data_IF_825131325253
#
_entry.id   IF_825131325253
#
_cell.length_a   1.000
_cell.length_b   1.000
_cell.length_c   1.000
_cell.angle_alpha   90.00
_cell.angle_beta   90.00
_cell.angle_gamma   90.00
#
_symmetry.space_group_name_H-M   'P 1'
#
loop_
_entity.id
_entity.type
_entity.pdbx_description
1 polymer ?
#
# COMPACT_ATOMS: atom_id res chain seq x y z
N UNK A 1 9.22 15.26 -6.10
CA UNK A 1 9.78 14.57 -5.23
C UNK A 1 9.41 13.07 -5.29
N UNK A 2 9.96 11.82 -5.92
CA UNK A 2 9.09 11.00 -6.38
C UNK A 2 9.56 10.14 -4.89
N UNK A 3 7.97 9.18 -4.46
CA UNK A 3 8.27 8.04 -3.82
C UNK A 3 7.42 6.92 -4.15
N UNK A 4 8.70 5.95 -4.36
CA UNK A 4 7.66 4.24 -4.85
C UNK A 4 8.36 3.35 -3.54
N UNK A 5 7.58 2.79 -3.01
CA UNK A 5 7.81 1.92 -1.79
C UNK A 5 7.27 0.61 -1.93
N UNK A 6 8.02 0.34 -0.87
CA UNK A 6 8.76 -1.00 -0.58
C UNK A 6 7.82 -1.69 1.05
N UNK A 7 7.59 -2.68 1.26
CA UNK A 7 6.89 -2.58 2.57
C UNK A 7 7.38 -3.80 2.91
N UNK A 8 7.43 -3.79 4.39
CA UNK A 8 7.54 -5.58 4.96
C UNK A 8 6.83 -5.36 6.72
N UNK A 9 6.41 -6.12 7.30
CA UNK A 9 5.25 -6.04 8.29
C UNK A 9 5.40 -7.32 9.56
N UNK A 10 5.90 -7.08 10.39
CA UNK A 10 5.58 -7.92 11.53
C UNK A 10 4.81 -8.60 12.28
N UNK A 11 4.45 -10.06 12.50
CA UNK A 11 3.49 -10.50 12.80
C UNK A 11 2.85 -10.13 13.69
N UNK A 12 2.19 -9.03 14.68
CA UNK A 12 1.87 -8.56 15.31
C UNK A 12 0.44 -7.99 15.25
N UNK A 13 -0.66 -8.46 15.51
CA UNK A 13 -1.83 -7.34 14.98
C UNK A 13 -2.24 -6.03 15.17
N UNK A 14 -1.46 -5.43 15.65
CA UNK A 14 -1.61 -3.89 16.14
C UNK A 14 -0.70 -2.86 15.52
N UNK A 15 0.48 -2.93 15.67
CA UNK A 15 1.56 -2.32 14.95
C UNK A 15 2.47 -2.98 14.15
N UNK A 16 2.27 -2.72 12.46
CA UNK A 16 2.92 -2.73 12.01
C UNK A 16 4.33 -2.23 11.75
N UNK A 17 5.26 -2.94 11.41
CA UNK A 17 7.35 -2.32 11.06
C UNK A 17 7.05 -2.10 10.09
N UNK A 18 6.89 -0.62 9.55
CA UNK A 18 7.45 -0.38 8.08
C UNK A 18 8.57 0.36 7.67
N UNK A 19 9.19 -0.12 6.61
CA UNK A 19 10.33 0.50 6.54
C UNK A 19 10.76 1.17 5.13
N UNK A 20 10.60 2.23 4.74
CA UNK A 20 10.88 3.37 3.36
C UNK A 20 12.45 3.34 3.91
N UNK A 21 12.95 2.63 2.55
CA UNK A 21 14.22 2.54 2.06
C UNK A 21 14.53 3.64 1.53
N UNK A 22 15.03 4.58 1.97
CA UNK A 22 15.60 6.40 1.32
C UNK A 22 16.68 6.44 1.77
N UNK A 23 18.09 6.34 1.20
CA UNK A 23 19.06 6.68 1.74
C UNK A 23 18.67 8.62 1.21
N UNK A 24 19.78 9.34 2.52
CA UNK A 24 19.85 10.97 2.15
C UNK A 24 20.56 11.03 0.75
N UNK A 25 21.16 10.50 -0.30
CA UNK A 25 21.82 11.15 -1.44
C UNK A 25 20.58 12.26 -1.82
N UNK A 26 21.60 13.19 -2.90
CA UNK A 26 20.75 14.26 -2.82
C UNK A 26 20.35 14.04 -4.64
N UNK A 27 20.12 12.94 -5.07
CA UNK A 27 19.50 11.86 -6.27
C UNK A 27 18.99 11.10 -5.34
N UNK A 28 17.91 11.04 -5.11
CA UNK A 28 17.38 9.08 -4.15
C UNK A 28 17.52 8.24 -5.65
N UNK A 29 17.94 7.22 -5.50
CA UNK A 29 17.85 6.21 -6.28
C UNK A 29 16.42 5.23 -5.81
N UNK A 30 15.18 6.05 -6.47
CA UNK A 30 14.21 5.08 -6.06
C UNK A 30 14.59 3.60 -6.85
N UNK A 31 14.58 2.36 -6.53
CA UNK A 31 14.04 1.23 -6.92
C UNK A 31 12.64 0.61 -6.93
N UNK A 32 12.54 -0.02 -8.18
CA UNK A 32 11.03 -0.30 -8.79
C UNK A 32 10.44 -1.02 -7.49
N UNK A 33 9.07 -0.47 -7.37
CA UNK A 33 8.62 -1.69 -6.10
C UNK A 33 8.33 -2.84 -6.36
N UNK A 34 7.89 -3.52 -7.45
CA UNK A 34 7.50 -4.71 -7.92
C UNK A 34 8.99 -5.75 -7.63
N UNK A 35 9.90 -5.51 -8.30
CA UNK A 35 11.15 -6.10 -8.23
C UNK A 35 11.78 -6.02 -7.07
N UNK A 36 12.18 -4.77 -6.11
CA UNK A 36 12.21 -4.91 -4.90
C UNK A 36 11.77 -5.97 -3.96
N UNK A 37 10.29 -5.92 -4.13
CA UNK A 37 9.57 -6.81 -3.44
C UNK A 37 9.87 -8.38 -3.58
N UNK A 38 9.71 -8.43 -4.89
CA UNK A 38 10.44 -9.93 -5.47
C UNK A 38 11.92 -10.20 -4.36
N UNK A 39 12.97 -9.35 -4.56
CA UNK A 39 14.37 -9.35 -4.41
C UNK A 39 13.89 -9.63 -2.46
N UNK A 40 12.83 -9.24 -1.36
CA UNK A 40 12.71 -9.18 -0.31
C UNK A 40 11.98 -10.19 -0.10
N UNK A 41 11.06 -10.87 -1.02
CA UNK A 41 10.14 -12.02 -0.66
C UNK A 41 11.38 -13.68 -0.91
N UNK A 42 12.45 -13.69 -1.90
CA UNK A 42 13.30 -14.44 -1.54
C UNK A 42 13.91 -14.62 -0.12
N UNK A 43 14.72 -13.52 0.98
CA UNK A 43 14.86 -13.43 1.60
C UNK A 43 14.31 -13.05 3.13
N UNK A 44 12.98 -13.36 2.96
CA UNK A 44 11.96 -13.00 4.47
C UNK A 44 10.88 -14.08 4.13
N UNK A 45 10.70 -14.64 5.52
CA UNK A 45 9.53 -15.73 5.37
C UNK A 45 8.25 -15.12 5.87
N UNK A 46 8.09 -14.87 7.18
CA UNK A 46 6.92 -14.49 8.03
C UNK A 46 6.24 -12.67 7.72
N UNK A 47 7.11 -11.94 6.81
CA UNK A 47 6.40 -10.75 6.76
C UNK A 47 5.65 -10.27 5.90
N UNK A 48 4.81 -9.46 5.93
CA UNK A 48 3.81 -9.09 4.86
C UNK A 48 4.97 -8.02 3.75
N UNK A 49 4.60 -7.90 2.69
CA UNK A 49 4.75 -7.29 1.32
C UNK A 49 4.23 -6.40 0.85
N UNK A 50 4.46 -5.10 0.60
CA UNK A 50 3.26 -4.10 0.33
C UNK A 50 3.98 -3.12 -0.70
N UNK A 51 2.90 -2.39 -1.58
CA UNK A 51 3.53 -1.66 -2.27
C UNK A 51 2.42 0.17 -1.61
N UNK A 52 3.15 1.01 -1.75
CA UNK A 52 2.92 2.28 -1.23
C UNK A 52 2.31 3.49 -2.27
N UNK A 53 2.41 3.70 -3.10
CA UNK A 53 1.18 3.00 -4.00
C UNK A 53 2.43 2.72 -4.83
N UNK A 54 1.80 1.19 -5.45
CA UNK A 54 2.09 1.18 -7.16
C UNK A 54 1.13 2.25 -8.36
N UNK A 55 1.77 2.72 -9.07
CA UNK A 55 0.80 3.81 -9.78
C UNK A 55 0.37 3.32 -11.27
N UNK A 56 -1.25 2.63 -10.71
CA UNK A 56 -1.98 2.07 -11.40
C UNK A 56 -1.94 2.46 -13.33
N UNK A 57 -2.24 4.05 -13.40
CA UNK A 57 -1.65 4.15 -14.71
C UNK A 57 -0.63 3.81 -15.60
N UNK A 58 0.32 3.66 -15.16
CA UNK A 58 1.79 3.66 -15.66
C UNK A 58 1.85 2.28 -16.65
N UNK A 59 0.94 1.37 -16.20
CA UNK A 59 0.94 0.21 -16.46
C UNK A 59 0.08 -0.63 -17.29
N UNK A 60 0.28 -0.97 -18.27
CA UNK A 60 -0.75 -2.25 -18.91
C UNK A 60 -1.17 -3.10 -17.99
N UNK A 61 -2.56 -3.30 -18.28
CA UNK A 61 -3.51 -4.10 -17.11
C UNK A 61 -2.76 -5.50 -17.51
N UNK A 62 -3.21 -6.40 -18.20
CA UNK A 62 -2.54 -7.92 -18.35
C UNK A 62 -1.04 -7.93 -17.13
N UNK A 63 -0.06 -6.87 -17.87
CA UNK A 63 1.51 -7.11 -17.76
C UNK A 63 1.43 -6.71 -15.68
N UNK A 64 0.45 -6.20 -15.54
CA UNK A 64 0.42 -5.78 -13.89
C UNK A 64 -0.03 -7.31 -13.42
N UNK A 65 -1.21 -7.85 -13.73
CA UNK A 65 -1.85 -8.36 -13.26
C UNK A 65 -0.99 -10.00 -12.99
N UNK A 66 -0.25 -10.05 -13.88
CA UNK A 66 1.20 -11.14 -14.13
C UNK A 66 2.08 -10.85 -13.15
N UNK A 67 2.48 -9.52 -13.16
CA UNK A 67 3.55 -9.17 -12.12
C UNK A 67 3.23 -9.21 -10.65
N UNK A 68 1.91 -9.36 -9.82
CA UNK A 68 1.02 -9.18 -9.13
C UNK A 68 1.19 -10.63 -8.92
N UNK A 69 0.35 -11.85 -9.90
CA UNK A 69 -0.02 -12.86 -9.53
C UNK A 69 1.60 -13.65 -9.01
N UNK A 70 2.63 -13.21 -9.79
CA UNK A 70 4.05 -13.73 -10.04
C UNK A 70 4.59 -13.48 -8.29
N UNK A 71 4.66 -12.36 -7.92
CA UNK A 71 4.55 -11.85 -6.70
C UNK A 71 4.23 -12.45 -5.37
N UNK A 72 2.66 -12.35 -5.68
CA UNK A 72 1.72 -13.27 -4.74
C UNK A 72 2.31 -14.39 -4.22
N UNK A 73 2.53 -15.19 -5.84
CA UNK A 73 3.48 -16.82 -5.45
C UNK A 73 4.58 -16.96 -4.74
N UNK A 74 5.50 -16.17 -5.04
CA UNK A 74 6.78 -15.66 -4.75
C UNK A 74 6.70 -15.50 -3.74
N UNK A 75 5.71 -14.52 -2.83
CA UNK A 75 5.64 -14.38 -1.36
C UNK A 75 5.02 -15.11 -0.57
N UNK A 76 4.75 -16.40 -1.24
CA UNK A 76 3.32 -17.03 -0.22
C UNK A 76 2.24 -16.72 -0.16
N UNK A 77 1.63 -16.05 -0.85
CA UNK A 77 0.64 -15.15 -0.64
C UNK A 77 0.97 -14.06 0.57
N UNK A 78 1.79 -13.28 0.66
CA UNK A 78 2.35 -11.84 1.92
C UNK A 78 2.11 -10.84 1.60
N UNK A 79 1.56 -10.52 -0.20
CA UNK A 79 1.64 -9.35 -0.96
C UNK A 79 0.26 -8.45 -0.34
N UNK A 80 0.61 -7.28 -0.27
CA UNK A 80 -0.86 -6.22 0.13
C UNK A 80 -0.23 -5.11 -1.01
N UNK A 81 -1.43 -5.15 -1.85
CA UNK A 81 -0.86 -4.26 -3.12
C UNK A 81 -1.62 -2.58 -2.89
N UNK A 82 -0.79 -1.99 -2.24
CA UNK A 82 -1.51 -0.67 -2.03
C UNK A 82 -1.49 0.34 -3.63
N UNK A 83 -2.01 0.54 -3.96
CA UNK A 83 -2.43 1.33 -5.86
C UNK A 83 -2.64 2.53 -5.11
N UNK A 84 -2.47 3.48 -6.68
CA UNK A 84 -2.75 4.51 -6.73
C UNK A 84 -2.64 4.90 -8.19
N UNK A 85 -3.11 6.32 -8.56
CA UNK A 85 -3.21 6.80 -9.68
C UNK A 85 -2.67 8.04 -9.87
N UNK A 86 -1.31 8.30 -9.23
CA UNK A 86 -0.08 9.02 -9.54
C UNK A 86 -0.71 10.34 -9.42
N UNK A 87 0.30 11.38 -9.34
CA UNK A 87 0.45 12.87 -9.39
C UNK A 87 0.81 14.03 -10.11
N UNK A 88 2.33 13.24 -10.45
CA UNK A 88 3.34 13.67 -10.38
C UNK A 88 3.36 14.39 -12.70
N UNK A 89 2.74 15.30 -13.05
CA UNK A 89 2.76 15.54 -14.42
C UNK A 89 3.27 15.44 -15.42
N UNK A 90 4.78 15.53 -14.65
CA UNK A 90 6.42 15.35 -15.82
C UNK A 90 6.44 13.41 -15.91
N UNK A 91 5.93 12.34 -15.19
CA UNK A 91 6.25 11.45 -15.64
C UNK A 91 5.14 11.17 -16.63
N UNK A 92 4.13 11.39 -15.95
CA UNK A 92 2.40 11.21 -17.30
C UNK A 92 3.19 11.63 -19.03
N UNK A 93 3.77 12.93 -18.93
CA UNK A 93 4.46 13.31 -20.04
C UNK A 93 5.40 12.89 -20.50
N UNK A 94 6.09 12.26 -19.65
CA UNK A 94 7.11 11.06 -19.83
C UNK A 94 7.12 10.11 -20.78
N UNK A 95 5.65 9.87 -20.15
CA UNK A 95 5.43 7.93 -20.30
C UNK A 95 4.28 8.43 -21.77
N UNK A 96 4.12 9.35 -22.40
CA UNK A 96 3.09 9.86 -23.04
C UNK A 96 1.98 9.17 -22.91
N UNK A 97 1.42 9.57 -21.53
CA UNK A 97 0.15 9.24 -21.02
C UNK A 97 -0.59 10.25 -20.63
N UNK A 98 -2.42 10.08 -20.82
CA UNK A 98 -2.83 11.37 -20.99
C UNK A 98 -3.13 11.23 -19.01
N UNK A 99 -2.83 12.28 -17.92
CA UNK A 99 -2.91 12.54 -16.88
C UNK A 99 -4.55 12.64 -16.29
N UNK A 100 -5.17 13.72 -17.65
CA UNK A 100 -6.85 13.54 -17.26
C UNK A 100 -7.29 11.87 -17.04
N UNK A 101 -7.59 11.18 -17.86
CA UNK A 101 -7.88 9.93 -17.74
C UNK A 101 -7.05 9.12 -16.69
N UNK A 102 -6.53 9.43 -15.78
CA UNK A 102 -5.58 8.34 -14.91
C UNK A 102 -6.47 7.85 -13.33
N UNK A 103 -7.69 8.31 -13.82
CA UNK A 103 -8.79 7.78 -12.89
C UNK A 103 -9.20 6.73 -13.31
N UNK A 104 -10.03 6.98 -14.64
CA UNK A 104 -10.71 6.02 -15.71
C UNK A 104 -9.42 4.80 -15.95
N UNK A 105 -8.17 5.37 -15.67
CA UNK A 105 -6.97 3.98 -16.78
C UNK A 105 -6.49 3.39 -15.65
N UNK A 106 -6.66 3.64 -14.43
CA UNK A 106 -5.99 3.08 -12.81
C UNK A 106 -7.59 1.82 -12.72
N UNK A 107 -9.05 2.69 -12.50
CA UNK A 107 -9.88 1.30 -13.14
C UNK A 107 -10.29 0.50 -13.41
N UNK A 108 -9.87 0.60 -15.03
CA UNK A 108 -9.60 -0.54 -15.81
C UNK A 108 -8.11 -1.53 -15.37
N UNK A 109 -7.10 -0.80 -14.58
CA UNK A 109 -6.33 -1.67 -14.24
C UNK A 109 -6.49 -2.83 -12.99
N UNK A 110 -7.79 -2.13 -12.32
CA UNK A 110 -8.43 -2.58 -10.90
C UNK A 110 -9.50 -3.45 -11.27
N UNK A 111 -10.22 -3.51 -11.97
CA UNK A 111 -11.39 -4.45 -12.45
C UNK A 111 -10.57 -5.65 -13.24
N UNK A 112 -9.39 -5.18 -14.25
CA UNK A 112 -8.73 -5.86 -14.64
C UNK A 112 -7.99 -7.14 -13.97
N UNK A 113 -7.45 -6.46 -12.91
CA UNK A 113 -6.86 -7.51 -11.35
C UNK A 113 -7.99 -8.48 -10.97
N UNK A 114 -9.29 -7.89 -10.59
CA UNK A 114 -9.99 -8.63 -10.17
C UNK A 114 -10.58 -9.44 -10.85
N UNK A 115 -11.26 -9.04 -11.93
CA UNK A 115 -11.45 -10.16 -13.07
C UNK A 115 -10.28 -11.66 -13.45
N UNK A 116 -8.83 -10.72 -13.05
CA UNK A 116 -7.98 -12.12 -13.14
C UNK A 116 -7.92 -12.79 -12.26
N UNK A 117 -8.16 -12.39 -11.20
CA UNK A 117 -8.20 -13.56 -9.90
C UNK A 117 -9.29 -14.28 -9.76
N UNK A 118 -10.02 -14.21 -10.17
CA UNK A 118 -11.66 -14.39 -10.23
C UNK A 118 -11.83 -15.92 -11.10
N UNK A 119 -10.95 -15.78 -12.14
CA UNK A 119 -11.58 -16.84 -13.47
C UNK A 119 -9.80 -16.88 -14.16
N UNK A 120 -10.30 -18.27 -14.50
CA UNK A 120 -8.88 -18.98 -14.95
C UNK A 120 -8.53 -18.78 -16.58
N UNK A 121 -9.85 -18.98 -17.21
CA UNK A 121 -9.79 -17.92 -18.65
C UNK A 121 -10.46 -16.58 -18.66
N UNK A 122 -9.30 -15.68 -19.21
CA UNK A 122 -9.47 -13.98 -19.06
C UNK A 122 -9.76 -13.37 -20.46
N UNK A 123 -10.11 -12.69 -20.62
CA UNK A 123 -10.27 -11.41 -21.71
C UNK A 123 -9.70 -10.37 -21.81
N UNK A 124 -9.19 -9.92 -22.35
CA UNK A 124 -8.58 -8.64 -22.75
C UNK A 124 -8.24 -8.05 -23.98
N UNK A 125 -8.87 -7.03 -24.69
CA UNK A 125 -8.89 -6.63 -26.31
C UNK A 125 -9.58 -7.49 -27.36
N UNK A 126 -10.47 -8.36 -26.44
CA UNK A 126 -10.89 -9.38 -27.75
C UNK A 126 -10.34 -10.54 -27.84
N UNK A 127 -8.93 -10.92 -27.17
CA UNK A 127 -8.33 -11.96 -26.86
C UNK A 127 -8.84 -12.51 -25.65
N UNK A 128 -9.25 -14.46 -25.78
CA UNK A 128 -8.83 -14.73 -24.59
C UNK A 128 -7.71 -15.59 -24.02
N UNK A 129 -7.41 -16.17 -22.72
CA UNK A 129 -5.99 -16.94 -22.73
C UNK A 129 -6.21 -17.06 -20.98
N UNK A 130 -5.69 -18.78 -20.93
CA UNK A 130 -5.12 -18.92 -19.62
C UNK A 130 -4.59 -18.15 -18.71
N UNK A 131 -5.05 -17.32 -17.73
CA UNK A 131 -4.19 -16.92 -16.51
C UNK A 131 -3.88 -17.48 -15.35
N UNK A 132 -2.58 -18.09 -15.62
CA UNK A 132 -2.11 -18.94 -14.54
C UNK A 132 -0.22 -17.61 -14.64
N UNK A 133 0.27 -18.28 -13.37
CA UNK A 133 -0.23 -18.92 -11.72
C UNK A 133 -1.28 -17.75 -11.78
N UNK A 134 -2.44 -18.17 -10.26
CA UNK A 134 -3.77 -17.59 -9.88
C UNK A 134 -3.54 -17.74 -8.41
N UNK A 135 -2.81 -17.22 -7.56
CA UNK A 135 -2.65 -17.37 -6.01
C UNK A 135 -3.73 -17.12 -5.88
N UNK A 136 -3.96 -16.85 -4.48
CA UNK A 136 -5.47 -16.08 -3.75
C UNK A 136 -4.79 -14.47 -4.02
N UNK A 137 -5.52 -13.32 -4.36
CA UNK A 137 -5.45 -12.19 -4.77
C UNK A 137 -4.91 -11.46 -3.17
N UNK A 138 -3.92 -10.46 -3.35
CA UNK A 138 -3.46 -9.92 -2.48
C UNK A 138 -4.69 -8.82 -1.76
N UNK A 139 -4.65 -8.38 -0.51
CA UNK A 139 -4.98 -6.95 -0.54
C UNK A 139 -4.87 -5.87 -1.10
N UNK A 140 -5.44 -5.22 -1.52
CA UNK A 140 -5.58 -4.41 -2.52
C UNK A 140 -5.97 -2.73 -1.61
N UNK A 141 -5.34 -2.34 -0.97
CA UNK A 141 -5.53 -0.92 -0.83
C UNK A 141 -5.48 0.10 -1.62
N UNK A 142 -6.15 0.81 -1.77
CA UNK A 142 -6.73 2.14 -2.42
C UNK A 142 -6.17 3.40 -1.78
N UNK A 143 -5.01 4.00 -2.75
CA UNK A 143 -4.12 5.33 -1.97
C UNK A 143 -4.89 6.51 -2.84
N UNK A 144 -4.61 7.42 -1.99
CA UNK A 144 -5.21 8.98 -2.08
C UNK A 144 -5.86 9.63 -1.34
N UNK A 145 -5.90 10.66 -1.72
CA UNK A 145 -6.90 12.11 -1.09
C UNK A 145 -8.10 11.69 -1.04
N UNK A 146 -9.05 11.77 -0.13
CA UNK A 146 -10.73 11.80 -0.08
C UNK A 146 -11.14 12.79 -0.96
N UNK A 147 -12.26 12.90 -1.58
CA UNK A 147 -13.51 12.20 -1.32
C UNK A 147 -13.48 11.00 -2.47
N UNK A 148 -12.42 11.33 -3.81
CA UNK A 148 -12.01 10.47 -4.55
C UNK A 148 -11.74 9.03 -4.20
N UNK A 149 -10.52 9.15 -3.40
CA UNK A 149 -10.18 7.79 -3.20
C UNK A 149 -11.09 7.06 -1.98
N UNK A 150 -11.70 7.74 -1.27
CA UNK A 150 -12.89 6.70 -0.82
C UNK A 150 -14.29 6.02 -1.70
N UNK A 151 -14.30 6.72 -2.50
CA UNK A 151 -15.49 6.28 -3.89
C UNK A 151 -14.37 4.96 -4.37
N UNK A 152 -13.55 5.22 -4.69
CA UNK A 152 -12.20 4.02 -5.14
C UNK A 152 -12.38 2.94 -4.60
N UNK A 153 -12.23 3.25 -3.39
CA UNK A 153 -11.85 2.50 -1.97
C UNK A 153 -13.28 0.85 -1.62
N UNK A 154 -14.62 2.13 -1.58
CA UNK A 154 -15.39 1.02 -1.93
C UNK A 154 -15.55 -0.02 -2.67
N UNK A 155 -16.01 0.70 -4.31
CA UNK A 155 -15.96 0.08 -5.45
C UNK A 155 -14.86 -1.18 -5.72
N UNK A 156 -13.16 -0.99 -5.37
CA UNK A 156 -12.85 -1.96 -5.78
C UNK A 156 -11.60 -2.49 -4.55
N UNK A 157 -11.28 -1.47 -3.31
CA UNK A 157 -10.50 -2.17 -2.48
C UNK A 157 -10.91 -3.27 -1.42
N UNK A 158 -10.44 -3.49 -0.59
CA UNK A 158 -9.99 -4.15 0.57
C UNK A 158 -9.97 -3.44 1.30
N UNK A 159 -9.08 -2.45 1.50
CA UNK A 159 -8.78 -1.25 2.32
C UNK A 159 -8.62 0.05 1.71
N UNK A 160 -8.29 1.73 2.25
CA UNK A 160 -8.04 2.36 2.11
C UNK A 160 -6.81 2.76 3.34
N UNK A 161 -5.40 3.55 1.80
CA UNK A 161 -4.29 3.55 2.25
C UNK A 161 -4.71 5.82 2.02
N UNK A 162 -4.96 5.97 3.18
CA UNK A 162 -5.10 7.90 3.48
C UNK A 162 -3.68 8.30 2.66
N UNK A 163 -3.59 9.14 2.15
CA UNK A 163 -2.74 10.68 2.09
C UNK A 163 -2.28 10.96 3.29
N UNK A 164 -1.16 11.28 3.72
CA UNK A 164 -0.30 11.54 4.81
C UNK A 164 -1.46 12.83 5.65
N UNK A 165 -2.42 12.48 6.51
CA UNK A 165 -3.66 13.07 7.38
C UNK A 165 -3.23 12.92 8.53
N UNK A 166 -3.19 14.12 9.84
CA UNK A 166 -3.21 14.16 10.87
C UNK A 166 -4.47 13.54 11.47
N UNK A 167 -4.23 12.73 12.79
CA UNK A 167 -5.41 12.11 13.60
C UNK A 167 -7.04 12.84 13.02
N UNK A 168 -6.86 13.98 13.66
CA UNK A 168 -7.78 14.81 13.77
C UNK A 168 -8.31 15.23 12.26
N UNK A 169 -7.66 15.07 11.04
CA UNK A 169 -7.91 15.23 9.74
C UNK A 169 -8.48 13.71 9.38
N UNK A 170 -7.81 12.77 9.77
CA UNK A 170 -8.14 11.31 9.49
C UNK A 170 -9.82 11.29 9.90
N UNK A 171 -10.02 11.70 10.85
CA UNK A 171 -11.12 11.21 11.52
C UNK A 171 -12.60 10.91 11.34
N UNK A 172 -12.82 12.28 10.29
CA UNK A 172 -14.06 12.46 9.82
C UNK A 172 -13.96 11.67 8.34
N UNK A 173 -13.20 11.42 7.75
CA UNK A 173 -12.99 10.22 6.47
C UNK A 173 -12.85 8.83 6.91
N UNK A 174 -12.46 8.67 8.14
CA UNK A 174 -12.81 7.08 8.60
C UNK A 174 -14.35 7.01 8.56
N UNK A 175 -14.62 7.77 9.23
CA UNK A 175 -16.40 7.87 9.81
C UNK A 175 -16.88 7.83 8.78
N UNK A 176 -16.55 8.46 7.46
CA UNK A 176 -17.20 8.89 5.83
C UNK A 176 -16.99 7.37 5.25
N UNK A 177 -15.79 6.48 5.16
CA UNK A 177 -15.46 5.50 4.38
C UNK A 177 -16.35 4.30 4.88
N UNK A 178 -16.36 3.92 6.46
CA UNK A 178 -16.80 3.34 7.19
C UNK A 178 -18.54 3.14 6.77
N UNK A 179 -18.89 4.35 6.50
CA UNK A 179 -20.03 4.57 6.54
C UNK A 179 -20.16 4.17 5.25
N UNK A 180 -19.94 4.40 4.75
CA UNK A 180 -19.79 4.19 2.96
C UNK A 180 -19.27 2.07 2.58
N UNK A 181 -18.33 1.81 3.41
CA UNK A 181 -18.47 0.52 3.07
C UNK A 181 -18.77 -0.46 4.02
N UNK A 182 -20.02 -0.01 5.15
CA UNK A 182 -21.20 -0.76 5.42
C UNK A 182 -22.14 -0.79 5.13
N UNK A 183 -22.55 0.37 4.11
CA UNK A 183 -23.83 0.34 3.16
C UNK A 183 -23.58 -0.35 2.13
N UNK A 184 -21.99 -0.83 2.09
CA UNK A 184 -21.81 -2.42 0.62
C UNK A 184 -21.60 -3.77 1.49
N UNK A 185 -21.88 -3.25 3.36
CA UNK A 185 -21.97 -5.12 3.55
C UNK A 185 -20.29 -5.62 4.27
N UNK A 186 -19.41 -4.47 4.00
CA UNK A 186 -17.91 -4.56 4.85
C UNK A 186 -18.14 -3.49 6.10
N UNK A 187 -18.11 -4.31 7.06
CA UNK A 187 -17.92 -3.62 8.44
C UNK A 187 -16.83 -3.34 9.20
N UNK A 188 -15.74 -4.07 8.22
CA UNK A 188 -14.45 -3.62 9.11
C UNK A 188 -13.28 -3.74 8.00
N UNK A 189 -13.28 -1.61 7.78
CA UNK A 189 -12.21 -1.94 6.22
C UNK A 189 -11.01 -1.63 6.77
N UNK A 190 -10.43 -1.83 5.85
CA UNK A 190 -8.33 -2.08 6.49
C UNK A 190 -8.34 -0.08 5.97
N UNK A 191 -8.17 0.27 7.04
CA UNK A 191 -7.39 1.35 7.18
C UNK A 191 -5.97 1.78 7.46
N UNK A 192 -5.17 2.11 6.38
CA UNK A 192 -3.42 2.10 6.71
C UNK A 192 -3.24 3.39 7.09
N UNK A 193 -2.78 4.18 8.19
CA UNK A 193 -2.66 5.45 8.11
C UNK A 193 -0.84 5.24 7.59
N UNK A 194 -0.04 6.52 7.23
CA UNK A 194 0.83 6.64 6.97
C UNK A 194 1.68 7.56 7.49
N UNK A 195 2.84 7.95 8.44
CA UNK A 195 3.41 8.69 8.86
C UNK A 195 4.72 8.82 9.78
N UNK A 196 5.56 9.99 10.35
CA UNK A 196 6.88 9.28 10.85
C UNK A 196 6.45 9.51 12.54
N UNK A 197 6.65 8.37 13.30
CA UNK A 197 6.26 8.28 14.37
C UNK A 197 7.69 9.17 15.03
N UNK A 198 7.74 9.80 16.01
CA UNK A 198 8.80 10.15 17.14
C UNK A 198 9.67 9.02 18.13
N UNK A 199 10.23 8.36 17.22
CA UNK A 199 11.26 7.18 17.68
C UNK A 199 12.02 7.36 18.58
N UNK A 200 12.55 8.79 18.98
CA UNK A 200 13.13 9.36 19.89
C UNK A 200 12.42 9.60 21.13
N UNK A 201 11.37 9.21 21.03
CA UNK A 201 10.61 10.15 22.58
C UNK A 201 9.61 8.95 22.74
N UNK A 202 9.73 7.72 23.41
CA UNK A 202 9.02 6.27 23.55
C UNK A 202 7.61 6.95 24.23
N UNK A 203 7.38 8.10 25.12
CA UNK A 203 5.78 8.42 25.67
C UNK A 203 5.13 8.81 24.51
N UNK A 204 6.07 9.86 23.99
CA UNK A 204 5.22 10.53 22.24
C UNK A 204 4.84 9.92 20.99
N UNK A 205 5.56 8.42 21.37
CA UNK A 205 5.47 8.06 20.31
C UNK A 205 4.22 7.01 20.30
N UNK A 206 3.74 6.86 21.78
CA UNK A 206 2.85 6.42 22.12
C UNK A 206 1.32 6.43 22.26
N UNK A 207 1.37 8.01 22.66
CA UNK A 207 -0.02 9.15 22.17
C UNK A 207 -0.04 9.33 20.91
N UNK A 208 1.01 9.15 19.57
CA UNK A 208 1.05 9.38 18.53
C UNK A 208 0.37 8.67 17.52
N UNK A 209 0.46 6.97 18.16
CA UNK A 209 -0.18 6.07 17.65
C UNK A 209 -1.36 5.70 18.01
N UNK A 210 -1.86 6.21 19.77
CA UNK A 210 -3.40 5.74 19.89
C UNK A 210 -3.97 7.01 19.67
N UNK A 211 -3.51 8.07 19.00
CA UNK A 211 -4.28 8.94 18.25
C UNK A 211 -4.55 8.61 17.08
N UNK A 212 -3.81 7.71 16.41
CA UNK A 212 -4.10 7.31 15.11
C UNK A 212 -4.89 6.63 15.05
N UNK A 213 -5.41 5.63 16.62
CA UNK A 213 -6.07 4.46 16.62
C UNK A 213 -7.47 4.72 16.97
N UNK A 214 -7.34 6.09 17.74
CA UNK A 214 -8.82 6.71 18.26
C UNK A 214 -8.99 7.67 16.56
N UNK A 215 -8.82 7.79 16.11
CA UNK A 215 -8.84 8.54 14.67
C UNK A 215 -10.03 7.41 13.90
N UNK A 216 -9.72 5.65 14.50
CA UNK A 216 -9.95 4.72 13.59
C UNK A 216 -9.22 4.28 12.44
N UNK A 217 -7.66 4.10 12.41
CA UNK A 217 -6.62 3.59 11.94
C UNK A 217 -6.90 2.23 12.04
N UNK A 218 -6.41 1.43 11.35
CA UNK A 218 -6.20 -0.17 11.97
C UNK A 218 -5.00 -0.33 11.67
N UNK A 219 -4.10 0.35 11.24
CA UNK A 219 -2.67 -0.03 10.88
C UNK A 219 -1.97 1.34 11.30
N UNK A 220 -0.66 1.37 11.52
CA UNK A 220 0.17 2.39 11.22
C UNK A 220 1.00 2.36 10.69
N UNK A 221 1.81 2.93 9.92
CA UNK A 221 2.76 2.75 8.84
C UNK A 221 4.23 3.68 9.00
N UNK A 222 4.87 3.52 9.98
CA UNK A 222 6.31 4.21 10.46
C UNK A 222 6.23 4.43 9.15
N UNK A 223 7.68 5.72 8.73
CA UNK A 223 8.80 6.00 7.70
C UNK A 223 9.20 6.99 8.25
N UNK A 224 10.97 6.47 8.01
CA UNK A 224 12.02 7.56 8.32
C UNK A 224 12.78 7.39 6.87
N UNK A 225 13.79 8.33 6.92
CA UNK A 225 14.59 8.17 6.39
C UNK A 225 16.15 7.36 6.57
N UNK A 226 17.24 6.78 6.75
CA UNK A 226 18.32 6.22 7.10
C UNK A 226 19.08 6.16 6.30
N UNK A 227 20.57 6.77 6.69
CA UNK A 227 21.97 6.58 5.94
C UNK A 227 22.73 5.44 6.00
N UNK A 228 22.82 4.70 7.42
CA UNK A 228 22.97 3.60 7.24
C UNK A 228 22.17 2.42 8.04
N UNK A 229 22.16 1.00 7.89
CA UNK A 229 20.78 0.24 8.03
C UNK A 229 20.99 -0.15 9.76
N UNK A 230 22.03 0.39 10.60
CA UNK A 230 21.98 0.33 11.76
C UNK A 230 20.52 1.30 12.97
N UNK A 231 21.08 2.61 11.80
CA UNK A 231 19.81 3.44 12.33
C UNK A 231 18.27 2.90 12.01
N UNK A 232 18.19 1.94 11.01
CA UNK A 232 17.03 1.25 10.44
C UNK A 232 16.68 0.58 11.51
N UNK A 233 17.76 -0.32 12.06
CA UNK A 233 17.41 -1.47 12.98
C UNK A 233 17.12 -0.93 14.87
N UNK A 234 17.97 0.33 15.16
CA UNK A 234 17.59 0.57 15.91
C UNK A 234 15.75 1.41 15.94
N UNK A 235 15.25 2.10 15.05
CA UNK A 235 14.06 2.33 15.18
C UNK A 235 13.37 1.19 14.81
N UNK A 236 13.77 0.22 14.37
CA UNK A 236 13.01 -1.62 14.46
C UNK A 236 12.95 -2.02 15.89
N UNK A 237 13.89 -1.82 16.47
CA UNK A 237 13.38 -2.22 18.19
C UNK A 237 12.84 -1.21 19.17
N UNK A 238 12.83 0.02 18.83
CA UNK A 238 11.73 0.66 19.79
C UNK A 238 10.35 0.65 19.31
N UNK A 239 10.35 0.01 17.78
CA UNK A 239 9.01 -0.19 17.59
C UNK A 239 8.26 -1.26 17.42
N UNK A 240 9.33 -2.21 17.75
CA UNK A 240 8.91 -3.50 18.43
C UNK A 240 8.44 -3.44 20.01
N UNK A 241 9.26 -2.88 20.67
CA UNK A 241 8.98 -2.69 21.93
C UNK A 241 7.65 -2.12 22.74
N UNK A 242 7.39 -0.81 21.88
CA UNK A 242 5.62 -0.51 21.64
C UNK A 242 4.88 -1.73 21.23
N UNK A 243 5.32 -2.97 20.79
CA UNK A 243 3.74 -3.80 20.11
C UNK A 243 4.12 -4.33 21.60
N UNK A 244 4.96 -5.09 22.00
CA UNK A 244 5.51 -6.16 23.20
C UNK A 244 4.46 -5.74 24.74
N UNK A 245 4.66 -4.08 24.38
CA UNK A 245 3.45 -3.27 26.10
C UNK A 245 2.56 -3.06 25.24
N UNK A 246 1.68 -3.58 24.42
CA UNK A 246 0.35 -2.76 23.85
C UNK A 246 -0.65 -4.32 24.05
N UNK A 247 0.09 -5.41 24.57
CA UNK A 247 -0.90 -6.89 24.63
C UNK A 247 -0.64 -6.81 26.06
#
# INVERSE_FOLDING_TARGET
MQSKWVWIRSGSPNISLFLRMMRKAPTVAILTPLITLSYLAAKTKSIKLATGALILPYRSPLVTAKLVATLQELAEGRLVLGVGIGWMRSEFKALGLNMRRRASDAEAVLEFLHKAFDNDVVELNEQQFLFRPRPKRPAILIGGAPPHAIERAVKYGDGWLPMQLSPTELKPWVEHYRLKVGEAGNDEPEIVAFTTLPTDDEGGCRDFYHAYQQAGATTLVHSQRYDEAVELMDTMQVLASLTEQAL
#
